data_IF_006343619787
#
_entry.id   IF_006343619787
#
_cell.length_a   1.000
_cell.length_b   1.000
_cell.length_c   1.000
_cell.angle_alpha   90.00
_cell.angle_beta   90.00
_cell.angle_gamma   90.00
#
_symmetry.space_group_name_H-M   'P 1'
#
loop_
_entity.id
_entity.type
_entity.pdbx_description
1 polymer ?
#
# COMPACT_ATOMS: atom_id res chain seq x y z
N UNK A 1 24.53 0.06 -15.24
CA UNK A 1 23.47 1.43 -15.12
C UNK A 1 23.15 1.48 -13.63
N UNK A 2 23.41 2.66 -13.41
CA UNK A 2 23.40 3.14 -11.92
C UNK A 2 22.91 2.91 -10.80
N UNK A 3 23.19 2.25 -9.61
CA UNK A 3 22.69 2.32 -8.64
C UNK A 3 22.18 4.04 -7.89
N UNK A 4 21.24 4.60 -7.93
CA UNK A 4 21.47 5.66 -7.01
C UNK A 4 20.46 5.55 -6.24
N UNK A 5 20.91 4.89 -4.99
CA UNK A 5 20.19 4.77 -3.29
C UNK A 5 20.71 6.68 -2.85
N UNK A 6 20.00 7.48 -3.30
CA UNK A 6 19.70 8.74 -2.45
C UNK A 6 19.34 9.39 -1.14
N UNK A 7 19.45 8.87 0.20
CA UNK A 7 19.33 9.07 1.00
C UNK A 7 17.93 9.59 1.90
N UNK A 8 17.81 8.99 3.07
CA UNK A 8 16.49 9.42 3.73
C UNK A 8 15.37 8.60 2.82
N UNK A 9 14.94 7.41 3.14
CA UNK A 9 13.96 7.36 3.42
C UNK A 9 13.92 6.03 4.27
N UNK A 10 13.17 5.44 4.90
CA UNK A 10 12.87 4.60 6.41
C UNK A 10 12.23 2.88 5.61
N UNK A 11 12.73 1.98 5.74
CA UNK A 11 12.86 0.55 5.08
C UNK A 11 11.41 0.33 4.58
N UNK A 12 10.37 0.76 4.96
CA UNK A 12 8.71 0.39 5.31
C UNK A 12 7.96 1.20 3.83
N UNK A 13 8.83 2.03 3.22
CA UNK A 13 8.60 2.55 2.22
C UNK A 13 8.58 1.61 0.83
N UNK A 14 9.21 0.71 0.59
CA UNK A 14 9.59 -0.04 -0.71
C UNK A 14 8.25 -1.31 -1.30
N UNK A 15 7.55 -0.03 -2.14
CA UNK A 15 6.65 -1.04 -2.85
C UNK A 15 7.14 -1.23 -4.13
N UNK A 16 8.03 -2.24 -4.29
CA UNK A 16 8.11 -3.05 -5.66
C UNK A 16 6.51 -2.88 -6.27
N UNK A 17 6.71 -2.20 -7.36
CA UNK A 17 5.51 -1.88 -8.28
C UNK A 17 5.94 -2.16 -9.70
N UNK A 18 6.47 -3.22 -10.19
CA UNK A 18 6.81 -3.48 -11.86
C UNK A 18 6.43 -4.47 -12.08
N UNK A 19 5.02 -4.83 -12.93
CA UNK A 19 4.67 -6.07 -13.69
C UNK A 19 5.19 -5.29 -15.09
N UNK A 20 5.50 -6.05 -15.83
CA UNK A 20 5.98 -5.74 -17.04
C UNK A 20 5.70 -6.81 -17.80
N UNK A 21 4.59 -6.64 -18.91
CA UNK A 21 3.97 -8.09 -19.17
C UNK A 21 4.23 -7.95 -21.10
N UNK A 22 5.45 -9.17 -21.37
CA UNK A 22 5.41 -9.31 -22.62
C UNK A 22 6.02 -10.68 -22.95
N UNK A 23 5.36 -11.48 -23.79
CA UNK A 23 5.55 -12.54 -24.39
C UNK A 23 5.53 -14.43 -23.97
N UNK A 24 5.10 -14.94 -24.89
CA UNK A 24 5.69 -16.63 -25.18
C UNK A 24 5.29 -17.07 -24.03
N UNK A 25 4.84 -18.57 -24.20
CA UNK A 25 4.31 -19.37 -23.28
C UNK A 25 6.09 -20.46 -22.99
N UNK A 26 6.19 -20.89 -21.71
CA UNK A 26 7.24 -21.87 -21.22
C UNK A 26 5.63 -22.02 -19.54
N UNK A 27 5.79 -23.67 -19.63
CA UNK A 27 5.52 -24.18 -18.24
C UNK A 27 6.15 -23.48 -17.30
N UNK A 28 5.76 -23.31 -15.59
CA UNK A 28 6.69 -22.88 -14.84
C UNK A 28 5.94 -23.68 -13.32
N UNK A 29 6.30 -25.04 -13.25
CA UNK A 29 6.47 -25.44 -12.21
C UNK A 29 7.41 -24.96 -11.13
N UNK A 30 7.16 -23.91 -10.67
CA UNK A 30 8.90 -23.12 -10.39
C UNK A 30 9.41 -21.55 -10.31
N UNK A 31 8.07 -20.89 -9.56
CA UNK A 31 7.68 -19.39 -9.84
C UNK A 31 6.21 -19.33 -9.71
N UNK A 32 5.18 -19.87 -9.17
CA UNK A 32 4.08 -20.06 -8.89
C UNK A 32 3.45 -18.36 -9.22
N UNK A 33 3.06 -17.51 -9.66
CA UNK A 33 2.14 -16.44 -9.30
C UNK A 33 0.89 -16.49 -8.96
N UNK A 34 1.16 -15.98 -8.16
CA UNK A 34 -0.31 -16.12 -6.88
C UNK A 34 -1.29 -15.05 -7.69
N UNK A 35 -2.33 -15.77 -8.00
CA UNK A 35 -3.52 -14.32 -8.32
C UNK A 35 -4.18 -14.13 -7.22
N UNK A 36 -4.65 -13.20 -6.67
CA UNK A 36 -5.16 -12.73 -5.35
C UNK A 36 -6.47 -13.38 -6.28
N UNK A 37 -7.19 -14.00 -4.72
CA UNK A 37 -8.86 -14.08 -5.21
C UNK A 37 -9.66 -12.78 -5.29
N UNK A 38 -11.27 -12.69 -5.36
CA UNK A 38 -11.62 -11.46 -5.45
C UNK A 38 -12.01 -11.09 -4.82
N UNK A 39 -12.08 -11.38 -3.29
CA UNK A 39 -11.87 -10.77 -2.03
C UNK A 39 -10.44 -9.87 -1.60
N UNK A 40 -9.82 -10.78 -2.19
CA UNK A 40 -8.13 -9.76 -1.55
C UNK A 40 -8.06 -8.84 -2.67
N UNK A 41 -8.65 -8.89 -3.99
CA UNK A 41 -8.31 -7.96 -5.23
C UNK A 41 -9.23 -6.71 -4.46
N UNK A 42 -10.91 -6.79 -4.03
CA UNK A 42 -11.43 -5.90 -3.61
C UNK A 42 -11.04 -4.92 -2.43
N UNK A 43 -9.99 -5.95 -1.29
CA UNK A 43 -9.50 -5.70 0.08
C UNK A 43 -8.05 -4.36 -0.41
N UNK A 44 -7.31 -4.89 -1.50
CA UNK A 44 -5.93 -4.13 -2.13
C UNK A 44 -6.65 -2.81 -2.93
N UNK A 45 -7.89 -2.72 -3.79
CA UNK A 45 -8.33 -1.66 -3.83
C UNK A 45 -9.01 -0.66 -3.21
N UNK A 46 -9.57 -0.90 -1.99
CA UNK A 46 -9.72 -0.03 -0.65
C UNK A 46 -8.54 0.62 -0.14
N UNK A 47 -7.26 -0.37 0.15
CA UNK A 47 -5.93 0.00 0.43
C UNK A 47 -5.09 0.69 -0.66
N UNK A 48 -5.80 0.98 -2.04
CA UNK A 48 -5.13 1.96 -2.82
C UNK A 48 -5.86 3.57 -2.50
N UNK A 49 -6.81 3.18 -2.57
CA UNK A 49 -7.79 4.38 -1.94
C UNK A 49 -7.11 4.69 -0.95
N UNK A 50 -7.09 4.47 0.42
CA UNK A 50 -6.39 5.16 1.61
C UNK A 50 -5.16 5.50 1.53
N UNK A 51 -4.42 4.89 0.59
CA UNK A 51 -2.79 5.17 0.27
C UNK A 51 -2.81 6.89 -0.38
N UNK A 52 -4.12 6.52 -1.77
CA UNK A 52 -3.75 7.84 -2.29
C UNK A 52 -4.36 9.26 -1.42
N UNK A 53 -5.55 8.70 -0.46
CA UNK A 53 -6.32 9.80 0.52
C UNK A 53 -4.63 10.62 1.56
N UNK A 54 -4.00 9.21 2.28
CA UNK A 54 -3.35 9.70 2.91
C UNK A 54 -1.83 10.36 2.01
N UNK A 55 -1.82 10.04 1.23
CA UNK A 55 -0.82 10.95 -0.29
C UNK A 55 -1.02 12.38 0.01
N UNK A 56 -2.70 12.91 -0.20
CA UNK A 56 -2.90 14.23 -0.80
C UNK A 56 -2.52 14.79 0.80
N UNK A 57 -3.06 14.30 2.16
CA UNK A 57 -2.67 14.97 3.18
C UNK A 57 -1.63 15.00 3.56
N UNK A 58 -0.64 14.01 3.26
CA UNK A 58 0.85 14.76 3.56
C UNK A 58 1.14 15.70 2.46
N UNK A 59 1.08 15.84 1.80
CA UNK A 59 0.89 17.08 0.85
C UNK A 59 0.51 18.11 1.41
N UNK A 60 -0.88 18.14 1.74
CA UNK A 60 -1.37 19.20 2.28
C UNK A 60 -0.79 19.46 3.90
N UNK A 61 -0.14 18.70 4.63
CA UNK A 61 0.51 18.99 5.39
C UNK A 61 1.69 20.35 5.51
N UNK A 62 2.43 19.28 4.21
CA UNK A 62 4.17 20.13 3.66
C UNK A 62 3.68 21.33 3.29
N UNK A 63 2.28 21.64 2.37
CA UNK A 63 1.70 22.80 1.71
C UNK A 63 1.65 24.12 3.28
N UNK A 64 0.95 23.17 4.30
CA UNK A 64 0.79 24.57 5.46
C UNK A 64 1.97 24.51 6.30
N UNK A 65 3.14 23.72 5.85
CA UNK A 65 4.41 24.18 6.83
C UNK A 65 5.10 24.54 5.89
N UNK A 66 4.94 24.97 4.22
CA UNK A 66 5.91 25.85 3.99
C UNK A 66 5.52 27.13 3.53
N UNK A 67 4.60 27.40 4.47
CA UNK A 67 3.09 28.99 4.29
C UNK A 67 3.81 29.60 5.68
N UNK A 68 4.52 29.08 6.61
CA UNK A 68 4.60 29.58 7.82
C UNK A 68 3.58 30.50 8.78
N UNK A 69 2.45 30.12 7.95
CA UNK A 69 1.04 31.29 8.13
C UNK A 69 -0.24 30.76 8.65
N UNK A 70 -0.02 29.31 8.29
CA UNK A 70 -1.59 28.51 8.18
C UNK A 70 -1.68 27.94 9.79
N UNK A 71 -3.45 28.01 10.00
CA UNK A 71 -3.51 27.51 11.29
C UNK A 71 -2.93 26.50 11.73
N UNK A 72 -2.07 26.12 13.24
CA UNK A 72 -1.62 25.21 13.69
C UNK A 72 -3.02 24.10 14.26
N UNK A 73 -3.94 24.37 14.34
CA UNK A 73 -5.24 23.70 14.40
C UNK A 73 -5.67 22.75 13.42
N UNK A 74 -4.93 23.12 12.02
CA UNK A 74 -5.60 22.24 10.31
C UNK A 74 -4.52 21.08 10.32
N UNK A 75 -3.28 21.71 10.79
CA UNK A 75 -1.88 20.66 10.80
C UNK A 75 -2.05 19.61 11.51
N UNK A 76 -2.96 19.40 12.99
CA UNK A 76 -3.46 18.81 14.05
C UNK A 76 -4.53 17.97 13.50
N UNK A 77 -5.15 18.24 12.88
CA UNK A 77 -6.57 17.59 12.45
C UNK A 77 -5.92 16.86 10.73
N UNK A 78 -5.29 17.42 10.21
CA UNK A 78 -4.43 16.41 9.17
C UNK A 78 -3.98 15.21 9.76
N UNK A 79 -2.86 15.67 10.73
CA UNK A 79 -2.21 14.68 10.91
C UNK A 79 -3.55 13.58 12.09
N UNK A 80 -4.15 13.66 12.99
CA UNK A 80 -4.66 13.35 13.20
C UNK A 80 -5.48 11.89 12.32
N UNK A 81 -6.00 12.29 11.17
CA UNK A 81 -6.77 11.63 10.23
C UNK A 81 -5.73 11.01 9.58
N UNK A 82 -4.23 11.32 9.28
CA UNK A 82 -3.28 9.96 8.64
C UNK A 82 -3.24 9.02 9.45
N UNK A 83 -3.46 9.23 10.99
CA UNK A 83 -3.54 8.57 11.97
C UNK A 83 -4.38 7.30 11.88
N UNK A 84 -5.74 8.25 11.89
CA UNK A 84 -7.02 7.05 11.38
C UNK A 84 -6.63 6.28 10.12
N UNK A 85 -6.05 7.14 8.95
CA UNK A 85 -5.89 6.09 7.76
C UNK A 85 -4.86 5.04 7.85
N UNK A 86 -3.99 4.93 8.86
CA UNK A 86 -2.65 4.26 9.45
C UNK A 86 -3.30 3.02 10.14
N UNK A 87 -4.31 3.55 10.73
CA UNK A 87 -5.12 2.22 11.13
C UNK A 87 -6.12 1.38 10.74
N UNK A 88 -6.84 2.27 9.65
CA UNK A 88 -7.88 1.94 8.48
C UNK A 88 -6.82 0.81 7.65
N UNK A 89 -5.92 1.17 7.03
CA UNK A 89 -4.83 0.42 6.30
C UNK A 89 -4.44 -1.47 6.74
N UNK A 90 -3.73 -0.94 8.45
CA UNK A 90 -3.55 -2.00 9.05
C UNK A 90 -4.62 -3.21 8.80
N UNK A 91 -6.34 -2.74 9.32
CA UNK A 91 -7.33 -3.50 9.50
C UNK A 91 -7.50 -4.52 8.24
N UNK A 92 -7.55 -3.22 7.06
CA UNK A 92 -7.60 -3.96 5.85
C UNK A 92 -6.61 -4.97 5.45
N UNK A 93 -5.11 -5.08 5.68
CA UNK A 93 -4.36 -5.95 5.22
C UNK A 93 -4.44 -6.75 6.65
N UNK A 94 -4.37 -7.07 7.62
CA UNK A 94 -4.88 -8.41 8.27
C UNK A 94 -6.21 -9.14 7.79
N UNK A 95 -7.01 -8.01 7.01
CA UNK A 95 -8.61 -8.79 6.25
C UNK A 95 -7.63 -9.30 4.91
N UNK A 96 -7.15 -8.57 4.29
CA UNK A 96 -6.40 -9.53 2.98
C UNK A 96 -5.58 -10.94 3.34
N UNK A 97 -4.92 -10.51 4.67
CA UNK A 97 -4.36 -12.25 5.09
C UNK A 97 -5.42 -13.06 5.16
N UNK A 98 -6.31 -13.13 6.25
CA UNK A 98 -7.14 -14.09 6.52
C UNK A 98 -8.07 -14.33 5.28
N UNK A 99 -8.35 -13.42 4.32
CA UNK A 99 -8.95 -13.99 3.07
C UNK A 99 -7.56 -14.65 2.18
N UNK A 100 -6.19 -14.44 2.07
CA UNK A 100 -5.34 -15.55 1.81
C UNK A 100 -4.96 -16.75 2.21
N UNK A 101 -5.64 -16.33 3.78
CA UNK A 101 -5.24 -18.12 4.50
C UNK A 101 -6.87 -18.75 4.49
N UNK A 102 -7.96 -17.87 4.02
CA UNK A 102 -9.11 -18.61 3.75
C UNK A 102 -9.09 -19.77 2.30
N UNK A 103 -8.41 -18.84 1.22
CA UNK A 103 -7.68 -19.22 -0.03
C UNK A 103 -7.28 -20.49 -0.05
N UNK A 104 -6.06 -20.80 1.03
CA UNK A 104 -5.04 -21.40 0.92
C UNK A 104 -5.43 -23.01 1.24
N UNK A 105 -6.47 -22.63 2.88
CA UNK A 105 -7.53 -23.81 2.78
C UNK A 105 -8.26 -24.20 2.14
N UNK A 106 -8.77 -23.78 1.04
CA UNK A 106 -9.73 -24.20 0.32
C UNK A 106 -9.03 -25.17 -0.84
N UNK A 107 -7.71 -24.21 -0.72
CA UNK A 107 -6.60 -25.39 -1.50
C UNK A 107 -6.16 -26.49 -1.35
N UNK A 108 -6.44 -26.57 -0.31
CA UNK A 108 -5.90 -27.69 0.37
C UNK A 108 -4.70 -27.79 1.26
N UNK A 109 -4.22 -26.43 1.32
CA UNK A 109 -2.90 -25.96 2.14
C UNK A 109 -3.18 -25.82 3.69
N UNK A 110 -2.47 -26.45 4.57
CA UNK A 110 -2.75 -26.18 5.66
C UNK A 110 -1.15 -25.45 6.35
#
# INVERSE_FOLDING_TARGET
>A
MNKICELDHQPEDCLCLEGGNQGHGTTTCGGKITIPSLDEQHILAKIRVIQEEARRIKKDILAVDRLAEGPRADVKTLRNRLEVLRQQRADLENQRVRAAEERMRFLGHA
#
